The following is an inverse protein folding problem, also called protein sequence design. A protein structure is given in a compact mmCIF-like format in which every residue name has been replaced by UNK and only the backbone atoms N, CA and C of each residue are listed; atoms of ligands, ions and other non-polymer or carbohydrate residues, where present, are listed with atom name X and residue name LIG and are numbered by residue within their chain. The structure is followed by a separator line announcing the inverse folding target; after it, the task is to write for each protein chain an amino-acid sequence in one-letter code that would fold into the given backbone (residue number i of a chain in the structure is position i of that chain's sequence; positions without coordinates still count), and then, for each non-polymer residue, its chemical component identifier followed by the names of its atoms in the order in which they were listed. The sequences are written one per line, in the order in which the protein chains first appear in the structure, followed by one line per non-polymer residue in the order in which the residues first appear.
data_IF_016111361991
#
_entry.id   IF_016111361991
#
_cell.length_a   1.000
_cell.length_b   1.000
_cell.length_c   1.000
_cell.angle_alpha   90.00
_cell.angle_beta   90.00
_cell.angle_gamma   90.00
#
_symmetry.space_group_name_H-M   'P 1'
#
loop_
_entity.id
_entity.type
_entity.pdbx_description
1 polymer ?
#
# COMPACT_ATOMS: atom_id res chain seq x y z
N UNK A 1 -9.99 17.26 8.28
CA UNK A 1 -9.56 15.70 8.78
C UNK A 1 -9.15 15.63 10.22
N UNK A 2 -9.56 14.96 10.76
CA UNK A 2 -9.11 14.52 12.10
C UNK A 2 -8.66 12.98 12.46
N UNK A 3 -7.59 12.91 12.91
CA UNK A 3 -6.38 12.16 12.74
C UNK A 3 -6.48 11.03 14.19
N UNK A 4 -6.21 10.34 14.61
CA UNK A 4 -6.87 9.26 16.31
C UNK A 4 -5.39 8.08 15.85
N UNK A 5 -5.26 7.61 16.73
CA UNK A 5 -4.85 5.76 17.16
C UNK A 5 -5.52 5.38 17.86
N UNK A 6 -6.19 4.38 16.65
CA UNK A 6 -6.77 3.04 17.71
C UNK A 6 -6.39 2.25 18.39
N UNK A 7 -5.67 1.84 19.62
CA UNK A 7 -5.24 1.26 20.68
C UNK A 7 -4.82 -0.42 20.19
N UNK A 8 -6.44 -0.84 19.80
CA UNK A 8 -6.00 -2.39 19.66
C UNK A 8 -5.90 -2.96 20.39
N UNK A 9 -5.39 -4.31 20.63
CA UNK A 9 -5.00 -5.04 21.53
C UNK A 9 -3.62 -5.85 21.00
N UNK A 10 -3.06 -6.57 21.76
CA UNK A 10 -1.77 -7.61 21.92
C UNK A 10 -2.71 -8.93 21.36
N UNK A 11 -1.19 -9.57 20.68
CA UNK A 11 -1.30 -10.34 19.96
C UNK A 11 -0.89 -11.88 20.41
N UNK A 12 -1.27 -12.69 20.43
CA UNK A 12 -0.48 -14.21 21.27
C UNK A 12 0.89 -14.30 21.07
N UNK A 13 1.79 -13.89 20.03
CA UNK A 13 2.79 -14.00 19.87
C UNK A 13 3.40 -12.48 20.36
N UNK A 14 3.15 -11.59 21.18
CA UNK A 14 3.30 -10.71 21.52
C UNK A 14 3.49 -8.98 20.51
N UNK A 15 3.12 -9.34 19.97
CA UNK A 15 2.93 -8.45 18.54
C UNK A 15 1.85 -7.64 18.80
N UNK A 16 1.24 -6.29 18.51
CA UNK A 16 0.53 -5.36 19.11
C UNK A 16 -0.53 -4.77 17.64
N UNK A 17 -1.69 -5.31 17.86
CA UNK A 17 -2.17 -4.26 16.52
C UNK A 17 -2.72 -2.90 17.22
N UNK A 18 -2.54 -1.79 15.99
CA UNK A 18 -2.93 -0.54 16.33
C UNK A 18 -3.38 0.04 14.81
N UNK A 19 -4.25 0.83 15.06
CA UNK A 19 -4.32 1.57 13.71
C UNK A 19 -4.25 2.82 13.65
N UNK A 20 -3.83 3.57 12.69
CA UNK A 20 -3.90 5.41 12.60
C UNK A 20 -5.56 5.36 11.77
N UNK A 21 -6.68 5.98 12.69
CA UNK A 21 -7.71 6.11 11.96
C UNK A 21 -8.08 7.90 11.86
N UNK A 22 -8.04 8.20 10.03
CA UNK A 22 -7.92 9.23 9.52
C UNK A 22 -9.40 9.54 9.02
N UNK A 23 -10.57 10.61 9.35
CA UNK A 23 -11.53 10.90 8.95
C UNK A 23 -11.35 11.84 8.12
N UNK A 24 -11.96 11.66 6.94
CA UNK A 24 -11.41 13.03 5.45
C UNK A 24 -13.02 13.45 5.17
N UNK A 25 -13.11 15.19 5.36
CA UNK A 25 -13.69 15.65 5.36
C UNK A 25 -14.38 15.04 3.75
N UNK A 26 -15.87 15.28 3.35
CA UNK A 26 -16.49 14.95 1.92
C UNK A 26 -15.33 15.76 0.80
N UNK A 27 -15.51 14.99 -0.28
CA UNK A 27 -14.46 15.47 -1.34
C UNK A 27 -13.21 15.36 -1.05
N UNK A 28 -12.36 15.14 0.07
CA UNK A 28 -11.12 14.88 0.47
C UNK A 28 -10.64 13.46 0.46
N UNK A 29 -9.79 13.47 0.08
CA UNK A 29 -8.69 12.13 -0.45
C UNK A 29 -7.70 12.16 0.13
N UNK A 30 -6.91 10.92 0.49
CA UNK A 30 -5.66 10.89 0.88
C UNK A 30 -5.09 9.41 -0.01
N UNK A 31 -3.79 9.54 -0.37
CA UNK A 31 -2.71 8.27 -1.14
C UNK A 31 -2.73 7.39 -0.34
N UNK A 32 -2.48 6.44 -1.12
CA UNK A 32 -1.92 4.43 -1.15
C UNK A 32 -0.39 5.19 -0.85
N UNK A 33 0.27 3.90 -0.09
CA UNK A 33 1.89 3.70 -0.33
C UNK A 33 2.45 3.71 -2.04
N UNK A 34 1.37 3.50 -3.04
CA UNK A 34 1.85 3.80 -4.34
C UNK A 34 0.69 4.53 -4.96
N UNK A 35 0.59 5.83 -4.92
CA UNK A 35 -0.51 6.63 -5.43
C UNK A 35 -0.49 7.01 -6.82
N UNK A 36 0.24 6.50 -7.44
CA UNK A 36 0.25 7.00 -9.15
C UNK A 36 0.91 7.75 -9.41
N UNK A 37 0.47 8.57 -10.27
CA UNK A 37 1.88 9.82 -10.89
C UNK A 37 1.13 10.69 -10.66
N UNK A 38 0.26 11.11 -9.81
CA UNK A 38 -0.19 12.63 -9.66
C UNK A 38 -0.40 12.76 -7.36
N UNK A 39 -0.23 11.45 -6.80
CA UNK A 39 -0.14 11.33 -5.49
C UNK A 39 1.08 11.79 -4.37
N UNK A 40 0.98 12.11 -3.61
CA UNK A 40 1.63 12.15 -2.65
C UNK A 40 1.72 10.65 -1.40
N UNK A 41 2.86 9.86 -1.50
CA UNK A 41 2.61 8.70 -0.67
C UNK A 41 2.73 9.04 0.82
N UNK A 42 1.81 8.87 1.67
CA UNK A 42 2.73 8.64 2.99
C UNK A 42 3.59 8.53 3.71
N UNK A 43 4.33 8.99 4.08
CA UNK A 43 6.02 8.88 4.69
C UNK A 43 5.63 8.64 6.90
N UNK A 44 6.28 7.53 7.13
CA UNK A 44 6.48 7.49 8.83
C UNK A 44 7.54 8.06 8.96
N UNK A 45 7.99 8.92 10.24
CA UNK A 45 9.20 9.04 11.07
C UNK A 45 8.84 8.32 12.65
N UNK A 46 8.70 6.81 12.90
CA UNK A 46 8.78 6.68 14.19
C UNK A 46 9.61 6.80 15.29
N UNK A 47 10.84 7.83 15.10
CA UNK A 47 11.34 8.20 16.36
C UNK A 47 10.73 8.52 17.64
N UNK A 48 11.53 8.39 18.29
CA UNK A 48 11.13 8.86 20.02
C UNK A 48 10.23 8.13 19.92
N UNK A 49 9.64 6.99 19.56
CA UNK A 49 8.70 5.38 20.25
C UNK A 49 9.73 4.87 21.09
N UNK A 50 9.06 3.87 21.94
CA UNK A 50 10.20 3.48 23.07
C UNK A 50 9.48 1.51 23.17
N UNK A 51 10.38 1.02 23.10
CA UNK A 51 9.98 -0.47 23.19
C UNK A 51 9.49 -1.25 21.75
N UNK A 52 10.11 -0.69 20.72
CA UNK A 52 9.72 -0.96 19.50
C UNK A 52 10.90 -0.96 18.30
N UNK A 53 10.43 -2.41 18.12
CA UNK A 53 11.79 -3.01 17.26
C UNK A 53 11.35 -3.39 15.68
N UNK A 54 9.96 -2.75 15.35
CA UNK A 54 9.45 -3.29 14.19
C UNK A 54 8.30 -2.69 13.92
N UNK A 55 7.56 -2.16 13.24
CA UNK A 55 6.14 -2.11 12.57
C UNK A 55 6.17 -1.95 11.09
N UNK A 56 4.91 -2.83 10.87
CA UNK A 56 4.41 -3.24 9.49
C UNK A 56 3.32 -2.70 9.54
N UNK A 57 3.48 -1.70 8.32
CA UNK A 57 2.31 -0.84 8.33
C UNK A 57 0.83 -1.80 7.00
N UNK A 58 -0.07 -2.26 7.55
CA UNK A 58 -1.16 -3.23 6.83
C UNK A 58 -1.56 -2.22 6.16
N UNK A 59 -1.89 -2.28 4.70
CA UNK A 59 -2.52 -1.67 3.80
C UNK A 59 -3.80 -2.17 3.02
N UNK A 60 -5.08 -1.61 3.61
CA UNK A 60 -5.92 -1.81 3.16
C UNK A 60 -6.32 -1.87 1.67
N UNK A 61 -6.78 -2.39 0.91
CA UNK A 61 -7.41 -2.13 -0.94
C UNK A 61 -7.63 -0.54 -0.81
N UNK A 62 -6.74 -0.23 -1.86
CA UNK A 62 -6.89 1.23 -2.33
C UNK A 62 -8.24 1.04 -3.02
N UNK A 63 -8.72 2.65 -3.17
CA UNK A 63 -9.79 2.59 -4.55
C UNK A 63 -8.67 3.19 -5.73
N UNK A 64 -9.01 3.37 -7.25
CA UNK A 64 -8.44 3.83 -8.46
C UNK A 64 -9.34 5.21 -7.93
N UNK A 65 -8.90 6.32 -8.31
CA UNK A 65 -9.79 7.86 -8.92
C UNK A 65 -9.10 8.24 -9.87
N UNK A 66 -10.05 9.44 -10.74
CA UNK A 66 -9.00 9.98 -11.37
C UNK A 66 -9.33 11.79 -10.89
N UNK A 67 -8.47 12.46 -11.25
CA UNK A 67 -8.04 13.54 -10.64
C UNK A 67 -7.40 14.37 -11.87
N UNK A 68 -8.19 15.65 -12.08
CA UNK A 68 -7.89 16.50 -13.07
C UNK A 68 -6.73 15.75 -14.56
N UNK A 69 -7.47 14.61 -15.12
CA UNK A 69 -7.46 13.77 -16.07
C UNK A 69 -6.19 12.50 -15.96
N UNK A 70 -5.60 12.72 -14.20
CA UNK A 70 -4.32 11.90 -14.29
C UNK A 70 -4.74 10.79 -13.09
N UNK A 71 -4.35 9.38 -13.11
CA UNK A 71 -4.58 8.38 -12.18
C UNK A 71 -4.43 8.86 -10.95
N UNK A 72 -4.91 8.58 -9.94
CA UNK A 72 -4.61 8.01 -8.30
C UNK A 72 -5.27 7.52 -7.88
N UNK A 73 -4.41 6.77 -6.64
CA UNK A 73 -4.44 5.04 -5.68
C UNK A 73 -4.88 5.85 -4.43
N UNK A 74 -5.23 5.14 -3.50
CA UNK A 74 -5.80 5.98 -2.60
C UNK A 74 -7.21 5.95 -1.71
N UNK A 75 -7.58 6.90 -0.63
CA UNK A 75 -8.57 6.39 -0.36
C UNK A 75 -9.80 7.32 -0.72
N UNK A 76 -10.82 7.38 0.39
CA UNK A 76 -11.85 8.95 0.27
C UNK A 76 -12.66 8.42 1.58
N UNK A 77 -13.19 9.46 2.24
CA UNK A 77 -14.08 9.48 3.62
C UNK A 77 -13.36 8.89 4.64
N UNK A 78 -12.29 8.11 4.45
CA UNK A 78 -11.77 7.36 6.05
C UNK A 78 -10.75 6.20 4.95
N UNK A 79 -9.86 6.49 6.57
CA UNK A 79 -8.57 5.49 6.34
C UNK A 79 -8.57 4.63 7.29
N UNK A 80 -9.03 3.56 8.19
CA UNK A 80 -8.14 3.09 9.12
C UNK A 80 -6.47 2.34 8.77
N UNK A 81 -6.26 2.43 8.70
CA UNK A 81 -4.71 1.89 8.46
C UNK A 81 -3.95 1.14 10.09
N UNK A 82 -4.06 -0.69 9.78
CA UNK A 82 -3.38 -1.06 10.20
C UNK A 82 -2.28 -0.99 11.02
N UNK A 83 -1.38 -1.37 12.10
CA UNK A 83 0.04 -1.20 12.36
C UNK A 83 0.13 -2.39 13.24
N UNK A 84 0.77 -3.37 12.55
CA UNK A 84 1.56 -4.46 13.67
C UNK A 84 3.19 -3.98 13.94
N UNK A 85 2.80 -4.26 15.52
CA UNK A 85 3.78 -3.56 15.86
C UNK A 85 4.68 -4.61 16.77
N UNK A 86 6.06 -4.95 16.50
CA UNK A 86 6.78 -5.74 17.74
C UNK A 86 7.68 -5.20 18.34
N UNK A 87 6.86 -5.35 19.65
CA UNK A 87 8.42 -4.70 20.83
C UNK A 87 9.51 -5.26 21.06
N UNK A 88 10.18 -4.64 21.97
CA UNK A 88 11.30 -5.02 22.03
C UNK A 88 11.43 -6.12 23.65
N UNK A 89 10.72 -5.67 24.11
CA UNK A 89 10.13 -6.61 25.37
C UNK A 89 8.78 -6.63 25.85
N UNK A 90 8.55 -7.52 26.57
CA UNK A 90 6.88 -7.39 27.52
C UNK A 90 7.06 -6.31 27.69
N UNK A 91 5.64 -5.89 27.76
CA UNK A 91 5.60 -4.29 28.76
C UNK A 91 4.26 -3.53 27.57
N UNK A 92 4.29 -2.19 27.78
CA UNK A 92 3.58 -1.16 26.96
C UNK A 92 4.26 -0.42 26.18
N UNK A 93 4.08 -0.32 25.00
CA UNK A 93 4.52 0.61 23.97
C UNK A 93 4.54 1.84 24.04
N UNK A 94 5.14 2.68 24.13
CA UNK A 94 5.41 4.14 23.94
C UNK A 94 5.56 4.47 21.82
N UNK A 95 4.11 4.65 21.04
CA UNK A 95 4.40 4.92 20.09
C UNK A 95 4.30 6.31 19.69
N UNK A 96 5.03 7.14 18.81
CA UNK A 96 5.23 7.95 18.36
C UNK A 96 5.48 7.88 16.87
N UNK A 97 4.98 8.69 16.17
CA UNK A 97 5.01 9.01 14.67
C UNK A 97 4.73 10.38 14.31
N UNK A 98 5.85 11.04 13.46
CA UNK A 98 5.43 11.86 12.14
C UNK A 98 5.02 11.27 11.44
N UNK A 99 3.49 11.27 10.96
CA UNK A 99 3.36 10.74 9.60
C UNK A 99 3.01 12.22 8.69
N UNK A 100 3.89 12.02 7.22
CA UNK A 100 3.86 13.18 6.04
C UNK A 100 2.81 12.36 5.08
N UNK A 101 1.97 13.05 4.59
CA UNK A 101 1.02 12.37 3.81
C UNK A 101 0.12 14.01 2.66
N UNK A 102 -0.20 13.46 1.71
CA UNK A 102 -1.47 13.84 0.71
C UNK A 102 -2.71 14.34 1.11
N UNK A 103 -3.28 14.97 1.04
CA UNK A 103 -4.78 15.31 1.40
C UNK A 103 -4.94 16.35 -0.23
N UNK A 104 -5.65 15.52 -0.86
CA UNK A 104 -6.54 16.26 -1.62
C UNK A 104 -7.77 16.18 -2.06
N UNK A 105 -8.27 17.83 -2.22
CA UNK A 105 -9.75 17.80 -3.19
C UNK A 105 -9.61 18.60 -4.55
N UNK A 106 -9.92 19.27 -4.60
CA UNK A 106 -8.96 20.31 -5.91
C UNK A 106 -8.40 20.30 -6.33
N UNK A 107 -7.15 20.36 -5.32
CA UNK A 107 -5.49 20.59 -5.38
C UNK A 107 -5.20 19.87 -4.04
N UNK A 108 -3.71 18.92 -4.16
CA UNK A 108 -3.63 17.96 -3.66
C UNK A 108 -1.98 18.95 -2.90
N UNK A 109 -2.03 19.09 -1.77
CA UNK A 109 -1.32 19.42 -0.28
C UNK A 109 -1.18 18.22 0.60
N UNK A 110 0.56 18.96 0.89
CA UNK A 110 0.98 17.80 2.21
C UNK A 110 0.80 18.14 3.19
N UNK A 111 0.51 17.47 4.22
CA UNK A 111 0.03 17.39 5.38
C UNK A 111 0.82 16.56 6.53
N UNK A 112 0.99 17.25 7.54
CA UNK A 112 1.97 16.47 8.72
C UNK A 112 1.07 16.64 9.84
N UNK A 113 0.99 15.32 10.45
CA UNK A 113 0.27 13.94 11.70
C UNK A 113 1.40 13.92 12.71
N UNK A 114 1.59 14.68 13.46
CA UNK A 114 1.63 14.03 15.09
C UNK A 114 1.03 13.45 16.15
N UNK A 115 1.30 11.86 16.27
CA UNK A 115 0.39 11.02 17.01
C UNK A 115 1.31 10.51 17.71
N UNK A 116 0.56 10.61 18.81
CA UNK A 116 1.82 9.93 20.70
C UNK A 116 0.39 9.21 21.59
N UNK A 117 1.02 8.10 21.64
CA UNK A 117 0.03 7.16 22.75
C UNK A 117 0.96 6.17 23.25
N UNK A 118 0.18 5.39 24.24
CA UNK A 118 0.89 4.78 25.30
C UNK A 118 -0.02 3.26 24.74
N UNK A 119 0.69 2.56 24.05
CA UNK A 119 -0.11 1.22 23.66
C UNK A 119 0.04 -0.06 24.96
N UNK A 120 -1.52 -0.65 25.46
CA UNK A 120 -1.37 -1.31 26.46
C UNK A 120 -0.35 -2.86 26.15
N UNK A 121 0.17 -3.30 27.49
CA UNK A 121 0.73 -4.75 27.43
C UNK A 121 -0.40 -5.52 27.10
N UNK A 122 -1.69 -5.75 27.96
CA UNK A 122 -2.80 -6.58 27.93
C UNK A 122 -3.96 -5.92 26.87
N UNK A 123 -5.18 -6.51 26.99
CA UNK A 123 -6.21 -6.48 26.19
C UNK A 123 -6.20 -7.31 24.88
N UNK A 124 -7.36 -8.18 24.98
CA UNK A 124 -7.19 -9.07 24.00
C UNK A 124 -8.53 -8.78 23.02
N UNK A 125 -9.24 -8.08 23.09
CA UNK A 125 -10.62 -7.70 22.20
C UNK A 125 -10.29 -7.02 21.37
N UNK A 126 -10.63 -7.75 19.78
CA UNK A 126 -10.43 -6.99 18.44
C UNK A 126 -11.02 -5.85 18.37
N UNK A 127 -10.36 -4.62 18.01
CA UNK A 127 -11.08 -3.64 17.38
C UNK A 127 -11.63 -3.93 16.33
N UNK A 128 -13.28 -3.66 15.73
CA UNK A 128 -14.18 -4.05 14.75
C UNK A 128 -13.46 -3.21 13.55
N UNK A 129 -12.92 -1.70 13.40
CA UNK A 129 -12.93 -0.68 12.79
C UNK A 129 -11.34 -1.73 12.27
N UNK A 130 -10.54 -1.86 13.03
CA UNK A 130 -9.03 -2.59 12.75
C UNK A 130 -9.21 -3.71 11.97
N UNK A 131 -10.12 -4.58 12.77
CA UNK A 131 -10.80 -6.16 12.00
C UNK A 131 -11.18 -5.74 10.50
N UNK A 132 -11.88 -5.03 10.70
CA UNK A 132 -12.38 -4.56 9.17
C UNK A 132 -11.38 -4.34 8.22
N UNK A 133 -10.31 -3.43 8.66
CA UNK A 133 -9.71 -2.89 7.65
C UNK A 133 -8.70 -3.70 6.94
N UNK A 134 -8.05 -4.69 8.03
CA UNK A 134 -7.41 -6.15 7.59
C UNK A 134 -7.90 -6.74 7.00
N UNK A 135 -9.43 -7.29 6.75
CA UNK A 135 -10.44 -8.44 6.43
C UNK A 135 -10.45 -7.28 4.95
N UNK A 136 -10.28 -6.33 4.94
CA UNK A 136 -10.39 -5.54 3.18
C UNK A 136 -8.73 -5.32 3.11
N UNK A 137 -7.84 -5.98 3.28
CA UNK A 137 -6.74 -6.39 2.68
C UNK A 137 -6.41 -7.09 1.41
N UNK A 138 -5.94 -6.91 0.22
CA UNK A 138 -5.63 -7.20 -0.93
C UNK A 138 -5.35 -9.34 -0.48
N UNK A 139 -5.63 -9.75 -1.94
CA UNK A 139 -5.74 -11.59 -0.89
C UNK A 139 -3.96 -11.58 -1.62
N UNK A 140 -3.56 -11.98 -0.98
CA UNK A 140 -2.52 -13.35 -1.27
C UNK A 140 -2.25 -13.80 -2.88
N UNK A 141 -1.58 -14.20 -3.04
CA UNK A 141 -1.47 -15.18 -4.20
C UNK A 141 -2.30 -16.22 -4.31
N UNK A 142 -1.79 -16.99 -2.94
CA UNK A 142 -2.63 -18.08 -2.84
C UNK A 142 -4.26 -18.12 -2.63
N UNK A 143 -4.75 -17.21 -2.09
CA UNK A 143 -6.21 -16.79 -2.18
C UNK A 143 -6.82 -16.46 -3.03
N UNK A 144 -6.48 -15.87 -4.10
CA UNK A 144 -6.54 -15.27 -5.16
C UNK A 144 -6.06 -16.26 -6.25
N UNK A 145 -5.92 -17.48 -6.30
CA UNK A 145 -5.63 -18.60 -6.81
C UNK A 145 -4.40 -18.53 -7.91
N UNK A 146 -3.47 -17.35 -7.88
CA UNK A 146 -2.65 -16.83 -8.97
C UNK A 146 -1.92 -18.26 -9.34
N UNK A 147 -1.56 -18.71 -10.36
CA UNK A 147 -0.70 -19.98 -11.11
C UNK A 147 1.04 -19.69 -11.42
N UNK A 148 1.36 -18.71 -11.75
CA UNK A 148 2.18 -17.85 -12.00
C UNK A 148 1.95 -16.33 -12.68
N UNK A 149 3.54 -16.02 -12.93
CA UNK A 149 3.72 -14.23 -12.99
C UNK A 149 4.99 -14.94 -14.11
N UNK A 150 4.65 -14.31 -15.14
CA UNK A 150 6.17 -14.18 -15.76
C UNK A 150 6.02 -12.69 -16.06
N UNK A 151 7.95 -12.50 -15.84
CA UNK A 151 7.80 -10.79 -16.36
C UNK A 151 8.76 -10.58 -17.53
N UNK A 152 8.29 -10.07 -18.48
CA UNK A 152 9.79 -9.59 -19.84
C UNK A 152 9.67 -8.42 -19.72
N UNK A 153 11.19 -7.66 -20.11
CA UNK A 153 12.07 -6.73 -20.06
C UNK A 153 12.26 -6.39 -21.02
N UNK A 154 12.10 -5.11 -21.65
CA UNK A 154 12.50 -4.41 -22.89
C UNK A 154 13.04 -3.32 -22.43
N UNK A 155 14.62 -2.80 -22.72
CA UNK A 155 15.00 -1.35 -22.53
C UNK A 155 14.53 -0.51 -23.47
N UNK A 156 14.01 1.06 -23.02
CA UNK A 156 13.76 2.01 -23.20
C UNK A 156 14.77 2.81 -23.14
N UNK A 157 14.33 4.17 -24.10
CA UNK A 157 15.03 5.84 -23.95
C UNK A 157 15.74 5.71 -22.41
N UNK A 158 14.57 5.55 -21.75
CA UNK A 158 14.52 6.53 -20.22
C UNK A 158 14.31 5.43 -19.33
N UNK A 159 14.75 4.38 -19.53
CA UNK A 159 14.58 3.00 -18.12
C UNK A 159 14.40 2.03 -19.12
N UNK A 160 13.13 1.23 -18.54
CA UNK A 160 12.43 -0.60 -18.59
C UNK A 160 11.19 -0.59 -19.13
N UNK A 161 10.73 -0.78 -20.01
CA UNK A 161 9.21 -1.41 -19.99
C UNK A 161 9.56 -2.72 -19.55
N UNK A 162 8.54 -2.88 -18.64
CA UNK A 162 8.20 -4.18 -17.57
C UNK A 162 6.68 -4.91 -18.69
N UNK A 163 6.83 -5.84 -18.93
CA UNK A 163 5.08 -6.31 -19.26
C UNK A 163 5.58 -7.63 -18.07
N UNK A 164 4.28 -7.67 -17.58
CA UNK A 164 3.62 -9.31 -16.84
C UNK A 164 2.66 -9.83 -16.88
N UNK A 165 2.60 -10.88 -17.17
CA UNK A 165 1.38 -12.01 -17.71
C UNK A 165 0.99 -12.48 -16.14
N UNK A 166 -0.11 -12.36 -15.85
CA UNK A 166 -0.08 -13.02 -14.48
C UNK A 166 -1.30 -13.70 -15.34
N UNK A 167 -0.71 -14.98 -14.60
CA UNK A 167 -2.31 -16.33 -14.80
C UNK A 167 -3.13 -16.44 -13.34
N UNK A 168 -4.15 -15.78 -13.62
CA UNK A 168 -5.12 -15.69 -12.54
C UNK A 168 -6.49 -15.79 -12.60
N UNK A 169 -7.31 -16.30 -12.02
CA UNK A 169 -9.08 -15.96 -12.20
C UNK A 169 -8.92 -14.44 -12.03
N UNK A 170 -10.33 -13.88 -12.85
CA UNK A 170 -10.32 -12.63 -13.12
C UNK A 170 -10.85 -12.26 -11.54
N UNK A 171 -10.67 -11.01 -10.95
CA UNK A 171 -10.74 -10.45 -9.72
C UNK A 171 -12.10 -9.34 -10.13
N UNK A 172 -12.39 -9.43 -11.27
CA UNK A 172 -13.99 -8.58 -11.15
C UNK A 172 -14.09 -7.34 -12.05
N UNK A 173 -14.49 -6.70 -13.18
CA UNK A 173 -14.56 -5.98 -14.03
C UNK A 173 -13.87 -5.50 -14.76
N UNK A 174 -13.38 -4.24 -14.34
CA UNK A 174 -11.85 -3.89 -15.61
C UNK A 174 -10.97 -3.62 -13.72
N UNK A 175 -9.64 -4.44 -14.60
CA UNK A 175 -8.72 -4.79 -13.75
C UNK A 175 -7.42 -4.14 -14.19
N UNK A 176 -7.45 -3.06 -12.78
CA UNK A 176 -6.54 -1.80 -12.62
C UNK A 176 -5.23 -2.82 -12.04
N UNK A 177 -3.89 -2.30 -12.48
CA UNK A 177 -2.79 -2.67 -11.70
C UNK A 177 -1.84 -1.51 -11.38
N UNK A 178 -0.86 -1.70 -10.15
CA UNK A 178 0.11 -0.94 -9.46
C UNK A 178 1.27 -2.02 -9.55
N UNK A 179 2.62 -1.39 -10.36
CA UNK A 179 3.37 -1.71 -10.18
C UNK A 179 4.40 -0.93 -9.67
N UNK A 180 5.11 -1.36 -7.75
CA UNK A 180 6.03 -1.06 -7.31
C UNK A 180 7.30 -2.27 -7.86
N UNK A 181 8.39 -1.02 -8.13
CA UNK A 181 9.53 -1.87 -8.59
C UNK A 181 10.82 -2.78 -7.38
N UNK A 182 10.16 -2.22 -6.13
CA UNK A 182 10.70 -2.92 -4.77
C UNK A 182 12.13 -1.89 -4.39
N UNK A 183 12.24 -0.83 -5.66
CA UNK A 183 13.15 -0.04 -5.32
C UNK A 183 12.68 1.52 -5.10
N UNK A 184 13.13 2.09 -3.83
CA UNK A 184 12.88 3.60 -3.73
C UNK A 184 12.81 4.80 -4.96
N UNK A 185 14.05 4.77 -5.45
CA UNK A 185 14.85 5.81 -6.38
C UNK A 185 14.06 4.88 -7.83
N UNK A 186 13.19 4.21 -8.09
CA UNK A 186 12.47 3.73 -9.26
C UNK A 186 11.45 3.99 -9.15
N UNK A 187 11.00 4.90 -10.20
CA UNK A 187 9.36 5.21 -10.61
C UNK A 187 8.45 4.12 -11.35
N UNK A 188 7.76 4.16 -11.24
CA UNK A 188 6.64 3.49 -12.25
C UNK A 188 5.73 4.36 -12.75
N UNK A 189 5.57 4.05 -13.95
CA UNK A 189 4.10 5.05 -14.69
C UNK A 189 2.62 4.33 -14.41
N UNK A 190 1.75 4.90 -14.73
CA UNK A 190 0.69 4.35 -14.67
C UNK A 190 0.87 3.27 -15.94
N UNK A 191 0.61 1.63 -15.05
CA UNK A 191 0.25 0.90 -15.69
C UNK A 191 -0.86 0.35 -16.76
N UNK A 192 -0.67 -0.21 -18.04
CA UNK A 192 -1.69 -0.43 -18.53
C UNK A 192 -2.24 -2.37 -18.67
N UNK A 193 -3.63 -2.43 -18.30
CA UNK A 193 -3.95 -3.76 -17.65
C UNK A 193 -4.82 -3.68 -18.95
N UNK A 194 -4.73 -5.30 -19.62
CA UNK A 194 -5.59 -5.88 -20.92
C UNK A 194 -5.67 -7.73 -20.27
N UNK A 195 -7.03 -7.99 -19.74
CA UNK A 195 -7.47 -9.49 -20.06
C UNK A 195 -7.72 -9.95 -21.06
N UNK A 196 -6.73 -11.30 -20.97
CA UNK A 196 -6.74 -12.17 -22.15
C UNK A 196 -7.16 -13.51 -21.90
N UNK A 197 -8.40 -13.88 -21.26
CA UNK A 197 -8.83 -15.11 -20.96
C UNK A 197 -8.36 -14.99 -19.88
N UNK A 198 -7.72 -16.25 -18.75
CA UNK A 198 -7.16 -16.23 -17.80
C UNK A 198 -6.06 -15.43 -17.39
N UNK A 199 -5.50 -14.59 -18.45
CA UNK A 199 -3.98 -13.90 -18.42
C UNK A 199 -4.41 -12.28 -18.09
N UNK A 200 -4.16 -12.08 -17.29
CA UNK A 200 -3.71 -10.51 -17.14
C UNK A 200 -2.47 -9.85 -17.41
N UNK A 201 -2.64 -9.10 -18.22
CA UNK A 201 -1.36 -8.58 -19.26
C UNK A 201 -1.51 -7.38 -18.55
N UNK A 202 -0.06 -6.51 -17.80
CA UNK A 202 0.02 -5.33 -17.55
C UNK A 202 1.39 -5.22 -17.98
N UNK A 203 1.91 -3.29 -18.39
CA UNK A 203 2.78 -3.03 -18.33
C UNK A 203 2.88 -1.63 -18.14
N UNK A 204 3.96 -1.59 -17.24
CA UNK A 204 4.57 0.03 -17.14
C UNK A 204 5.88 0.31 -17.90
N UNK A 205 6.27 1.16 -17.48
CA UNK A 205 7.56 2.03 -17.72
C UNK A 205 8.38 2.54 -16.54
N UNK A 206 9.14 1.44 -16.23
CA UNK A 206 10.47 1.77 -14.44
C UNK A 206 11.18 3.06 -15.23
N UNK A 207 11.46 4.19 -14.19
CA UNK A 207 12.77 4.60 -14.58
C UNK A 207 13.74 5.71 -13.28
N UNK A 208 14.25 5.33 -13.06
CA UNK A 208 15.24 5.69 -11.86
C UNK A 208 14.70 7.72 -12.02
N UNK A 209 14.77 7.63 -11.01
CA UNK A 209 13.89 9.76 -10.93
C UNK A 209 15.03 10.33 -11.49
N UNK A 210 16.31 10.42 -10.89
CA UNK A 210 17.73 10.61 -11.26
C UNK A 210 18.05 10.18 -12.67
N UNK A 211 17.19 9.64 -13.31
CA UNK A 211 18.11 9.31 -15.05
C UNK A 211 18.97 8.38 -14.50
N UNK A 212 19.43 7.66 -13.55
CA UNK A 212 20.87 7.20 -13.74
C UNK A 212 20.58 5.42 -13.97
N UNK A 213 21.33 4.65 -14.42
CA UNK A 213 20.89 3.34 -14.57
C UNK A 213 21.13 2.51 -13.63
N UNK A 214 20.14 1.47 -13.68
CA UNK A 214 19.60 0.91 -12.76
C UNK A 214 19.17 -0.49 -13.22
N UNK A 215 19.06 -1.65 -11.97
CA UNK A 215 18.77 -3.20 -12.64
C UNK A 215 17.45 -3.50 -11.53
N UNK A 216 16.94 -4.47 -12.25
CA UNK A 216 15.55 -4.65 -11.66
C UNK A 216 15.50 -5.94 -11.32
N UNK A 217 15.72 -5.61 -9.83
CA UNK A 217 15.30 -7.32 -9.09
C UNK A 217 13.65 -7.80 -9.08
N UNK A 218 13.79 -8.55 -9.85
CA UNK A 218 12.39 -9.35 -10.66
C UNK A 218 11.77 -9.96 -9.16
N UNK A 219 12.56 -10.34 -8.01
CA UNK A 219 12.39 -11.32 -6.98
C UNK A 219 11.62 -9.47 -5.82
N UNK A 220 11.66 -8.53 -6.21
CA UNK A 220 11.05 -7.21 -5.24
C UNK A 220 10.25 -6.56 -5.97
N UNK A 221 9.29 -6.81 -7.21
CA UNK A 221 8.67 -6.09 -8.08
C UNK A 221 7.28 -6.88 -7.12
N UNK A 222 6.16 -5.68 -6.77
CA UNK A 222 5.48 -6.23 -6.34
C UNK A 222 4.25 -5.43 -7.31
N UNK A 223 3.14 -6.52 -7.39
CA UNK A 223 2.11 -6.15 -8.80
C UNK A 223 0.69 -6.64 -7.96
N UNK A 224 0.43 -5.28 -7.48
CA UNK A 224 -1.21 -5.05 -6.79
C UNK A 224 -2.41 -5.32 -8.12
N UNK A 225 -3.26 -6.12 -8.25
CA UNK A 225 -4.35 -6.12 -9.10
C UNK A 225 -5.55 -5.59 -8.42
N UNK A 226 -5.69 -4.54 -9.06
CA UNK A 226 -7.52 -3.65 -8.24
C UNK A 226 -8.62 -4.38 -9.26
N UNK A 227 -9.68 -5.41 -8.53
CA UNK A 227 -10.91 -5.41 -9.32
C UNK A 227 -12.26 -5.12 -8.86
N UNK A 228 -13.06 -5.32 -9.11
CA UNK A 228 -14.25 -5.05 -8.61
C UNK A 228 -14.72 -5.43 -7.81
N UNK A 229 -14.29 -6.91 -7.54
CA UNK A 229 -14.61 -7.80 -6.44
C UNK A 229 -14.06 -8.20 -5.46
N UNK A 230 -12.48 -8.13 -5.76
CA UNK A 230 -11.82 -7.78 -4.47
C UNK A 230 -10.13 -7.43 -5.36
N UNK A 231 -9.07 -7.14 -4.60
CA UNK A 231 -7.42 -7.09 -4.59
C UNK A 231 -6.65 -8.46 -4.69
N UNK A 232 -5.67 -8.26 -5.15
CA UNK A 232 -4.88 -9.07 -5.06
C UNK A 232 -3.81 -8.44 -4.86
N UNK A 233 -2.17 -8.42 -4.07
CA UNK A 233 -0.98 -8.38 -3.82
C UNK A 233 -0.08 -9.60 -4.32
N UNK A 234 0.60 -9.73 -5.52
CA UNK A 234 1.62 -10.24 -5.54
C UNK A 234 3.09 -9.84 -6.03
N UNK A 235 3.51 -10.77 -5.00
CA UNK A 235 5.45 -10.53 -5.10
C UNK A 235 6.22 -11.14 -5.64
N UNK A 236 7.38 -10.74 -6.43
CA UNK A 236 7.98 -10.90 -7.26
C UNK A 236 7.09 -11.42 -8.73
N UNK A 237 8.02 -11.56 -9.78
CA UNK A 237 7.67 -12.39 -10.99
C UNK A 237 9.09 -13.01 -11.69
N UNK A 238 8.79 -14.60 -12.67
CA UNK A 238 9.53 -15.20 -13.25
C UNK A 238 9.93 -14.32 -14.44
N UNK A 239 10.61 -14.99 -15.23
CA UNK A 239 11.37 -14.57 -16.36
C UNK A 239 10.66 -15.56 -17.32
#
# INVERSE_FOLDING_TARGET
MEAELRPGWRLPNGDHMAALHLSLAPGWKTYWRAPGDAGIPPMFDWKGSRNLRRIDVLWPTPTVFWQSGMRSVGYKHDLVLPLRITPDAGGPISLRTEMQLGLCNDVCLPHTLEINATLPSGGSTPDPMIASALASAPFTEREASVQGVRCSIRPIKDGIALTAEIDMPSAGGNEQTVIESGQPSVWSSEPRSERRGRTLVTESRLMHMEGKPFMLDRSKVRITVLGSDHAVDIRGCDS
#
